data_IF_360567789908
#
_entry.id   IF_360567789908
#
_cell.length_a   1.000
_cell.length_b   1.000
_cell.length_c   1.000
_cell.angle_alpha   90.00
_cell.angle_beta   90.00
_cell.angle_gamma   90.00
#
_symmetry.space_group_name_H-M   'P 1'
#
loop_
_entity.id
_entity.type
_entity.pdbx_description
1 polymer ?
#
# COMPACT_ATOMS: atom_id res chain seq x y z
N UNK A 1 20.71 -23.22 13.60
CA UNK A 1 20.27 -22.29 13.91
C UNK A 1 21.13 -21.08 13.29
N UNK A 2 20.34 -21.18 12.02
CA UNK A 2 21.21 -19.56 11.42
C UNK A 2 20.15 -18.83 11.23
N UNK A 3 19.49 -17.67 12.14
CA UNK A 3 18.67 -16.91 11.84
C UNK A 3 19.50 -15.66 10.91
N UNK A 4 19.34 -15.82 10.07
CA UNK A 4 19.94 -14.65 9.06
C UNK A 4 19.46 -13.50 9.34
N UNK A 5 19.96 -12.67 9.90
CA UNK A 5 19.47 -10.75 10.34
C UNK A 5 19.57 -10.62 8.75
N UNK A 6 17.74 -10.65 8.40
CA UNK A 6 17.52 -10.13 7.04
C UNK A 6 17.88 -8.17 7.61
N UNK A 7 18.96 -8.01 6.95
CA UNK A 7 19.44 -6.81 6.89
C UNK A 7 18.34 -5.67 6.65
N UNK A 8 17.90 -4.63 7.91
CA UNK A 8 17.00 -4.01 7.36
C UNK A 8 17.15 -3.51 6.05
N UNK A 9 16.91 -3.26 5.25
CA UNK A 9 17.37 -2.47 4.03
C UNK A 9 16.12 -1.21 3.93
N UNK A 10 16.94 -0.25 4.09
CA UNK A 10 16.48 1.25 4.37
C UNK A 10 15.83 1.76 3.52
N UNK A 11 14.41 1.84 3.47
CA UNK A 11 13.92 2.76 1.90
C UNK A 11 14.45 3.67 1.52
N UNK A 12 14.28 4.20 0.22
CA UNK A 12 14.87 4.78 -0.41
C UNK A 12 14.05 5.94 -0.60
N UNK A 13 14.52 7.49 -0.16
CA UNK A 13 13.50 8.38 -0.58
C UNK A 13 13.96 8.95 -1.95
N UNK A 14 12.64 9.11 -3.06
CA UNK A 14 12.87 10.36 -3.77
C UNK A 14 12.36 11.39 -3.40
N UNK A 15 13.04 11.99 -4.32
CA UNK A 15 12.56 13.95 -4.09
C UNK A 15 11.58 13.94 -5.69
N UNK A 16 10.39 13.90 -5.40
CA UNK A 16 9.42 14.49 -6.97
C UNK A 16 8.75 16.09 -6.93
N UNK A 17 8.63 17.06 -7.41
CA UNK A 17 7.68 18.23 -7.67
C UNK A 17 6.44 17.93 -7.39
N UNK A 18 5.92 16.66 -7.59
CA UNK A 18 4.10 16.32 -7.58
C UNK A 18 3.79 16.03 -6.42
N UNK A 19 4.65 14.80 -5.98
CA UNK A 19 4.05 13.79 -4.76
C UNK A 19 4.94 14.44 -3.34
N UNK A 20 6.23 15.33 -3.36
CA UNK A 20 6.85 15.51 -2.52
C UNK A 20 7.93 14.39 -2.28
N UNK A 21 8.07 13.99 -1.31
CA UNK A 21 9.32 12.88 -0.37
C UNK A 21 9.10 11.66 -1.35
N UNK A 22 9.10 10.90 -1.79
CA UNK A 22 8.43 9.38 -2.37
C UNK A 22 9.41 8.38 -1.51
N UNK A 23 8.55 7.54 0.12
CA UNK A 23 9.45 6.61 0.27
C UNK A 23 9.34 5.22 -0.46
N UNK A 24 10.35 4.90 -1.25
CA UNK A 24 10.09 3.50 -2.10
C UNK A 24 10.56 1.63 -1.19
N UNK A 25 10.09 1.48 -0.93
CA UNK A 25 10.67 -0.20 -0.39
C UNK A 25 11.77 -0.85 -1.23
N UNK A 26 12.94 -0.97 -0.75
CA UNK A 26 14.24 -1.92 -1.17
C UNK A 26 13.63 -2.49 -2.72
N UNK A 27 13.09 -3.63 -2.60
CA UNK A 27 12.39 -4.54 -3.07
C UNK A 27 11.89 -3.59 -4.60
N UNK A 28 11.36 -2.47 -4.57
CA UNK A 28 11.11 -1.62 -5.63
C UNK A 28 12.12 -0.51 -5.91
N UNK A 29 13.00 -0.75 -5.77
CA UNK A 29 14.25 0.20 -5.87
C UNK A 29 15.14 -0.60 -6.64
N UNK A 30 15.22 -2.07 -6.22
CA UNK A 30 16.18 -3.11 -7.10
C UNK A 30 15.59 -3.47 -8.41
N UNK A 31 14.25 -3.41 -8.45
CA UNK A 31 13.58 -3.24 -9.84
C UNK A 31 13.86 -1.48 -10.39
N UNK A 32 14.11 -1.24 -10.10
CA UNK A 32 14.30 0.91 -10.51
C UNK A 32 15.75 0.44 -10.92
N UNK A 33 16.37 0.01 -10.29
CA UNK A 33 17.80 0.29 -10.57
C UNK A 33 18.60 -0.75 -11.69
N UNK A 34 17.62 -1.27 -12.82
CA UNK A 34 17.56 -2.47 -13.55
C UNK A 34 17.96 -1.63 -15.01
N UNK A 35 18.64 -1.96 -16.09
CA UNK A 35 18.64 -1.59 -17.51
C UNK A 35 17.55 -1.17 -17.87
N UNK A 36 16.21 -2.36 -18.04
CA UNK A 36 15.03 -1.91 -18.34
C UNK A 36 14.36 -0.81 -17.87
N UNK A 37 14.21 -0.98 -16.47
CA UNK A 37 13.34 0.34 -16.05
C UNK A 37 14.05 1.71 -15.93
N UNK A 38 15.76 1.81 -15.85
CA UNK A 38 16.58 3.16 -16.57
C UNK A 38 16.48 3.58 -17.73
N UNK A 39 15.77 2.59 -18.42
CA UNK A 39 15.90 2.99 -20.03
C UNK A 39 14.62 3.99 -20.06
N UNK A 40 13.52 4.05 -18.94
CA UNK A 40 12.05 5.22 -19.29
C UNK A 40 13.18 6.47 -19.03
N UNK A 41 14.14 6.93 -18.87
CA UNK A 41 14.83 7.94 -18.63
C UNK A 41 14.99 8.40 -19.85
N UNK A 42 14.89 8.01 -20.68
CA UNK A 42 15.23 8.45 -22.52
C UNK A 42 13.97 8.32 -23.49
N UNK A 43 12.17 7.96 -22.45
CA UNK A 43 11.68 8.12 -23.60
C UNK A 43 10.62 9.16 -22.54
N UNK A 44 10.55 10.12 -23.29
CA UNK A 44 9.31 11.68 -23.00
C UNK A 44 8.22 10.65 -23.19
N UNK A 45 7.42 11.35 -21.64
CA UNK A 45 6.09 11.06 -21.43
C UNK A 45 5.19 11.34 -22.73
N UNK A 46 5.11 12.92 -23.08
CA UNK A 46 4.19 13.45 -24.05
C UNK A 46 5.14 13.29 -25.36
N UNK A 47 6.22 12.60 -25.74
CA UNK A 47 6.76 12.31 -27.07
C UNK A 47 7.18 13.75 -27.69
N UNK A 48 6.70 13.61 -28.74
CA UNK A 48 6.79 15.06 -29.95
C UNK A 48 6.30 16.34 -29.11
N UNK A 49 5.55 16.45 -28.44
CA UNK A 49 4.71 17.47 -27.76
C UNK A 49 5.98 18.07 -26.85
N UNK A 50 6.97 17.76 -26.72
CA UNK A 50 7.75 18.51 -26.08
C UNK A 50 8.47 19.38 -26.86
N UNK A 51 8.81 19.27 -28.27
CA UNK A 51 8.95 20.37 -29.06
C UNK A 51 8.11 21.59 -29.57
N UNK A 52 6.98 21.54 -28.96
CA UNK A 52 6.09 23.13 -29.19
C UNK A 52 6.07 23.55 -27.97
N UNK A 53 6.18 22.60 -26.37
CA UNK A 53 5.73 23.17 -24.94
C UNK A 53 7.41 22.54 -24.10
N UNK A 54 7.83 23.28 -24.34
CA UNK A 54 9.17 23.21 -23.58
C UNK A 54 9.28 22.62 -22.30
N UNK A 55 8.51 22.68 -21.36
CA UNK A 55 7.98 22.47 -20.65
C UNK A 55 7.59 21.04 -20.33
N UNK A 56 7.28 20.20 -21.19
CA UNK A 56 7.26 19.39 -21.26
C UNK A 56 7.97 18.07 -21.39
N UNK A 57 9.33 18.36 -20.56
CA UNK A 57 10.07 17.60 -20.23
C UNK A 57 10.80 16.95 -20.13
N UNK A 58 9.54 16.38 -19.24
CA UNK A 58 9.30 15.10 -18.62
C UNK A 58 9.27 13.80 -19.05
N UNK A 59 9.93 12.55 -18.27
CA UNK A 59 10.06 10.95 -19.06
C UNK A 59 9.21 9.71 -18.60
N UNK A 60 8.94 9.07 -18.88
CA UNK A 60 8.12 7.77 -18.10
C UNK A 60 9.12 7.67 -16.94
N UNK A 61 10.02 7.89 -16.87
CA UNK A 61 10.76 7.07 -15.75
C UNK A 61 10.27 8.07 -14.22
N UNK A 62 10.16 9.44 -14.13
CA UNK A 62 9.58 9.75 -12.69
C UNK A 62 8.22 9.53 -12.70
N UNK A 63 7.37 9.72 -13.61
CA UNK A 63 5.89 9.22 -14.26
C UNK A 63 5.77 8.00 -13.53
N UNK A 64 6.54 6.85 -13.55
CA UNK A 64 6.41 5.63 -13.23
C UNK A 64 6.73 4.88 -11.74
N UNK A 65 7.50 5.82 -11.01
CA UNK A 65 7.69 6.42 -9.58
C UNK A 65 6.73 6.88 -9.25
N UNK A 66 6.02 8.12 -9.25
CA UNK A 66 4.75 8.74 -8.65
C UNK A 66 3.74 7.53 -9.05
N UNK A 67 3.55 6.68 -10.04
CA UNK A 67 2.80 5.65 -9.90
C UNK A 67 2.61 4.49 -8.65
N UNK A 68 3.70 3.75 -8.94
CA UNK A 68 4.52 3.02 -7.70
C UNK A 68 4.04 3.59 -6.31
N UNK A 69 4.06 5.32 -6.11
CA UNK A 69 3.36 5.77 -4.71
C UNK A 69 1.96 5.65 -4.39
N UNK A 70 1.65 6.33 -5.67
CA UNK A 70 0.04 6.73 -5.16
C UNK A 70 -0.70 5.06 -5.20
N UNK A 71 -0.01 3.75 -6.21
CA UNK A 71 -0.58 2.62 -5.95
C UNK A 71 -0.53 2.51 -4.56
N UNK A 72 1.03 2.10 -3.82
CA UNK A 72 1.50 1.75 -2.55
C UNK A 72 0.30 2.76 -1.76
N UNK A 73 0.21 3.87 -1.85
CA UNK A 73 -0.64 5.17 -0.92
C UNK A 73 -2.32 4.35 -0.88
N UNK A 74 -2.95 3.74 -1.86
CA UNK A 74 -3.90 3.57 -2.46
C UNK A 74 -4.08 2.30 -1.59
N UNK A 75 -3.28 0.69 -1.66
CA UNK A 75 -3.78 -0.33 -1.10
C UNK A 75 -3.10 0.02 0.71
N UNK A 76 -2.56 0.90 0.58
CA UNK A 76 -2.35 0.69 2.70
C UNK A 76 -3.63 1.69 2.81
N UNK A 77 -4.35 2.46 2.17
CA UNK A 77 -5.53 3.00 2.32
C UNK A 77 -6.93 2.31 2.76
N UNK A 78 -6.73 1.21 1.22
CA UNK A 78 -7.67 0.24 1.45
C UNK A 78 -7.50 -1.03 2.93
N UNK A 79 -6.38 -1.61 2.94
CA UNK A 79 -6.07 -2.14 3.90
C UNK A 79 -6.49 -1.89 5.57
N UNK A 80 -6.02 -0.51 5.69
CA UNK A 80 -6.55 0.68 6.75
C UNK A 80 -8.12 0.44 7.37
N UNK A 81 -8.83 0.94 5.61
CA UNK A 81 -10.11 0.89 5.69
C UNK A 81 -10.58 -0.97 6.02
N UNK A 82 -10.18 -2.30 5.38
CA UNK A 82 -10.40 -3.01 5.79
C UNK A 82 -10.27 -3.99 7.56
N UNK A 83 -9.57 -3.42 8.19
CA UNK A 83 -8.78 -3.73 9.30
C UNK A 83 -10.26 -2.79 10.14
N UNK A 84 -10.37 -1.84 9.99
CA UNK A 84 -11.79 -1.03 11.01
C UNK A 84 -12.83 -1.66 10.76
N UNK A 85 -13.31 -2.19 9.60
CA UNK A 85 -14.66 -3.04 9.05
C UNK A 85 -14.57 -4.07 10.14
N UNK A 86 -13.56 -5.01 10.06
CA UNK A 86 -13.28 -6.12 10.44
C UNK A 86 -13.49 -6.39 11.56
N UNK A 87 -12.35 -5.41 12.71
CA UNK A 87 -12.77 -4.46 14.38
C UNK A 87 -14.22 -4.27 14.30
N UNK A 88 -14.46 -3.53 13.62
CA UNK A 88 -16.11 -3.34 14.10
C UNK A 88 -17.45 -4.18 14.18
N UNK A 89 -17.33 -5.61 12.85
CA UNK A 89 -18.03 -6.69 13.17
C UNK A 89 -17.49 -7.85 14.13
N UNK A 90 -16.40 -7.77 14.49
CA UNK A 90 -15.81 -8.17 16.00
C UNK A 90 -16.40 -7.62 16.90
N UNK A 91 -16.13 -6.19 17.13
CA UNK A 91 -16.65 -5.83 18.57
C UNK A 91 -18.83 -6.28 18.41
N UNK A 92 -18.99 -5.76 17.29
CA UNK A 92 -20.39 -6.02 17.29
C UNK A 92 -20.78 -7.94 17.63
N UNK A 93 -19.95 -8.57 16.91
CA UNK A 93 -19.92 -9.92 17.32
C UNK A 93 -20.33 -10.06 19.02
N UNK A 94 -19.21 -9.11 19.27
CA UNK A 94 -19.22 -9.51 20.68
C UNK A 94 -19.92 -8.79 22.02
N UNK A 95 -20.41 -7.70 21.54
CA UNK A 95 -21.50 -7.06 22.09
C UNK A 95 -22.80 -8.07 21.95
N UNK A 96 -23.35 -8.77 20.65
CA UNK A 96 -24.47 -9.69 20.35
C UNK A 96 -24.49 -10.83 21.08
N UNK A 97 -23.14 -11.21 22.14
CA UNK A 97 -22.49 -12.52 22.96
C UNK A 97 -23.03 -12.08 24.39
N UNK A 98 -22.71 -10.67 24.59
CA UNK A 98 -22.77 -10.30 26.05
C UNK A 98 -24.06 -10.00 26.56
N UNK A 99 -25.06 -9.31 25.58
CA UNK A 99 -26.28 -9.07 25.42
C UNK A 99 -26.92 -10.34 25.73
N UNK A 100 -26.61 -11.70 25.63
CA UNK A 100 -27.56 -12.96 25.92
C UNK A 100 -28.46 -13.02 25.02
N UNK A 101 -28.13 -12.81 23.93
CA UNK A 101 -29.06 -13.31 22.62
C UNK A 101 -28.76 -14.59 21.92
N UNK A 102 -27.72 -15.16 22.91
CA UNK A 102 -27.48 -16.59 22.61
C UNK A 102 -27.83 -17.43 24.02
N UNK A 103 -28.54 -17.06 25.36
CA UNK A 103 -28.84 -17.64 25.65
C UNK A 103 -29.71 -19.17 25.58
N UNK A 104 -29.18 -19.86 25.19
CA UNK A 104 -29.82 -21.38 25.02
C UNK A 104 -30.26 -20.87 26.10
N UNK A 105 -32.01 -21.62 25.77
CA UNK A 105 -32.60 -21.66 26.95
C UNK A 105 -31.91 -23.13 27.70
N UNK A 106 -31.37 -23.13 29.12
CA UNK A 106 -31.16 -23.80 30.16
C UNK A 106 -32.57 -24.18 31.22
N UNK A 107 -33.63 -24.49 30.30
CA UNK A 107 -35.17 -24.81 31.08
C UNK A 107 -34.98 -26.51 30.57
N UNK A 108 -33.87 -27.21 30.97
CA UNK A 108 -34.71 -28.42 31.00
C UNK A 108 -34.34 -29.08 32.38
N UNK A 109 -34.78 -29.77 33.11
CA UNK A 109 -34.25 -30.30 34.30
C UNK A 109 -33.78 -29.57 35.66
N UNK A 110 -34.98 -29.16 36.52
CA UNK A 110 -34.84 -29.94 38.01
C UNK A 110 -36.57 -29.50 38.83
N UNK A 111 -37.77 -30.01 37.63
CA UNK A 111 -38.77 -30.17 38.52
C UNK A 111 -39.07 -31.46 38.98
N UNK A 112 -39.24 -31.82 40.42
CA UNK A 112 -39.88 -33.07 41.16
C UNK A 112 -38.30 -34.33 41.11
#
# INVERSE_FOLDING_TARGET
>A
MEVEVESRKINKIFNDPIHGSIELHPHLVSIIDTPEFQRLRYIKQMGSVYFVYPGACHNRFEHSIGVAHLAGELVQALNKQYHVHQDAKLKKHLSDLKDGKYAVDRDLSYRL
#
